data_IF_437013601300
#
_entry.id   IF_437013601300
#
_cell.length_a   1.000
_cell.length_b   1.000
_cell.length_c   1.000
_cell.angle_alpha   90.00
_cell.angle_beta   90.00
_cell.angle_gamma   90.00
#
_symmetry.space_group_name_H-M   'P 1'
#
loop_
_entity.id
_entity.type
_entity.pdbx_description
1 polymer ?
#
# COMPACT_ATOMS: atom_id res chain seq x y z
N UNK A 1 -16.04 34.60 -1.56
CA UNK A 1 -15.97 33.68 -2.98
C UNK A 1 -17.17 32.72 -3.10
N UNK A 2 -16.86 31.58 -3.84
CA UNK A 2 -18.13 30.72 -3.96
C UNK A 2 -17.34 29.43 -3.70
N UNK A 3 -17.91 28.87 -4.18
CA UNK A 3 -17.75 27.07 -3.37
C UNK A 3 -16.46 26.94 -4.54
N UNK A 4 -16.70 26.89 -5.81
CA UNK A 4 -16.04 27.05 -6.43
C UNK A 4 -14.93 27.77 -7.07
N UNK A 5 -14.99 28.80 -6.69
CA UNK A 5 -13.12 29.64 -6.22
C UNK A 5 -12.88 29.25 -5.69
N UNK A 6 -13.02 28.76 -4.49
CA UNK A 6 -12.33 28.00 -3.32
C UNK A 6 -11.78 26.65 -3.66
N UNK A 7 -12.53 25.38 -4.46
CA UNK A 7 -12.08 24.69 -5.04
C UNK A 7 -10.89 24.69 -5.53
N UNK A 8 -11.23 25.49 -6.87
CA UNK A 8 -10.21 25.89 -7.98
C UNK A 8 -8.82 26.26 -7.29
N UNK A 9 -8.75 27.33 -6.15
CA UNK A 9 -7.67 27.45 -5.56
C UNK A 9 -6.86 26.62 -4.46
N UNK A 10 -7.69 26.04 -4.08
CA UNK A 10 -7.44 24.72 -3.71
C UNK A 10 -6.74 23.39 -3.87
N UNK A 11 -7.28 23.54 -5.16
CA UNK A 11 -6.61 22.38 -6.31
C UNK A 11 -5.22 22.97 -6.78
N UNK A 12 -4.95 23.87 -7.53
CA UNK A 12 -4.12 25.06 -7.39
C UNK A 12 -2.81 24.79 -6.35
N UNK A 13 -3.45 24.91 -5.32
CA UNK A 13 -2.00 24.50 -4.28
C UNK A 13 -2.09 23.22 -4.33
N UNK A 14 -2.53 22.17 -4.32
CA UNK A 14 -2.41 20.98 -4.14
C UNK A 14 -1.16 20.55 -5.82
N UNK A 15 -1.26 21.07 -6.29
CA UNK A 15 -0.17 20.92 -7.85
C UNK A 15 0.92 21.86 -7.88
N UNK A 16 0.82 22.93 -6.86
CA UNK A 16 2.07 23.47 -6.99
C UNK A 16 2.97 22.88 -5.96
N UNK A 17 2.17 22.23 -4.63
CA UNK A 17 2.57 21.37 -3.81
C UNK A 17 3.01 20.20 -4.51
N UNK A 18 2.91 19.55 -4.86
CA UNK A 18 3.04 18.15 -5.41
C UNK A 18 4.55 18.31 -6.65
N UNK A 19 4.40 19.27 -7.31
CA UNK A 19 5.64 19.86 -8.26
C UNK A 19 6.33 20.26 -7.36
N UNK A 20 6.61 21.08 -6.25
CA UNK A 20 7.80 21.25 -5.47
C UNK A 20 8.48 19.65 -4.83
N UNK A 21 7.09 18.85 -4.62
CA UNK A 21 7.60 17.50 -4.24
C UNK A 21 7.78 16.55 -5.01
N UNK A 22 8.06 16.79 -5.90
CA UNK A 22 8.09 16.10 -6.76
C UNK A 22 7.35 14.26 -7.39
N UNK A 23 6.08 15.27 -7.15
CA UNK A 23 4.90 13.90 -7.00
C UNK A 23 4.31 14.17 -8.66
N UNK A 24 4.44 13.58 -9.82
CA UNK A 24 3.65 13.92 -11.13
C UNK A 24 2.37 13.72 -11.39
N UNK A 25 1.92 13.08 -10.41
CA UNK A 25 -0.13 13.25 -10.65
C UNK A 25 -0.20 13.27 -9.17
N UNK A 26 -0.64 14.47 -8.39
CA UNK A 26 -1.08 14.76 -7.20
C UNK A 26 -2.85 13.98 -6.96
N UNK A 27 -3.53 13.57 -7.99
CA UNK A 27 -4.52 13.28 -7.96
C UNK A 27 -4.54 11.55 -8.52
N UNK A 28 -3.55 11.23 -8.56
CA UNK A 28 -3.47 9.65 -8.45
C UNK A 28 -3.48 8.79 -7.21
N UNK A 29 -4.36 8.55 -6.26
CA UNK A 29 -5.00 7.82 -5.21
C UNK A 29 -4.15 6.75 -4.50
N UNK A 30 -2.99 5.98 -5.53
CA UNK A 30 -2.12 5.65 -4.86
C UNK A 30 -1.49 6.47 -4.35
N UNK A 31 -0.55 7.28 -5.51
CA UNK A 31 0.12 8.62 -4.75
C UNK A 31 0.15 9.17 -3.93
N UNK A 32 -1.36 9.95 -3.64
CA UNK A 32 -2.02 10.39 -2.44
C UNK A 32 -1.82 9.50 -1.04
N UNK A 33 -2.33 8.55 -1.07
CA UNK A 33 -2.00 7.39 -0.13
C UNK A 33 -1.07 7.09 0.99
N UNK A 34 -0.11 7.10 -0.10
CA UNK A 34 1.51 7.28 0.38
C UNK A 34 2.32 7.99 0.79
N UNK A 35 1.89 9.29 0.22
CA UNK A 35 2.37 10.77 0.87
C UNK A 35 1.24 11.02 2.39
N UNK A 36 -0.15 10.75 2.49
CA UNK A 36 -1.03 10.42 3.89
C UNK A 36 0.09 9.81 4.45
N UNK A 37 0.07 8.55 4.30
CA UNK A 37 1.27 7.13 5.11
C UNK A 37 2.50 7.76 5.50
N UNK A 38 2.67 8.14 5.06
CA UNK A 38 4.60 8.70 4.89
C UNK A 38 4.85 9.48 6.00
N UNK A 39 3.61 11.00 5.53
CA UNK A 39 3.68 12.02 6.74
C UNK A 39 3.01 11.48 8.09
N UNK A 40 2.21 10.67 7.91
CA UNK A 40 1.74 10.24 9.59
C UNK A 40 2.35 9.42 10.06
N UNK A 41 3.74 8.44 9.46
CA UNK A 41 4.14 7.20 10.07
C UNK A 41 5.78 8.33 10.49
N UNK A 42 5.91 9.59 9.71
CA UNK A 42 7.53 9.99 10.21
C UNK A 42 8.61 9.36 8.79
N UNK A 43 7.54 8.88 7.85
CA UNK A 43 9.06 7.92 6.71
C UNK A 43 8.93 8.90 5.66
N UNK A 44 10.14 9.30 4.68
CA UNK A 44 11.06 9.60 3.65
C UNK A 44 10.00 8.78 2.34
N UNK A 45 9.49 9.27 1.82
CA UNK A 45 8.78 9.17 0.05
C UNK A 45 10.05 8.83 -0.68
N UNK A 46 10.40 8.08 -1.34
CA UNK A 46 11.00 8.20 -2.68
C UNK A 46 10.33 9.05 -3.69
N UNK A 47 11.07 10.05 -3.68
CA UNK A 47 10.12 11.23 -5.46
C UNK A 47 10.83 10.54 -6.37
N UNK A 48 9.74 10.45 -7.34
CA UNK A 48 10.64 10.82 -9.07
C UNK A 48 10.52 9.00 -9.19
N UNK A 49 10.26 8.25 -8.75
CA UNK A 49 9.94 6.18 -9.53
C UNK A 49 8.82 6.60 -10.03
N UNK A 50 8.00 7.60 -10.55
CA UNK A 50 7.21 7.38 -11.23
C UNK A 50 6.92 7.82 -12.86
N UNK A 51 7.37 6.35 -13.34
CA UNK A 51 7.81 5.83 -14.57
C UNK A 51 8.10 4.93 -15.21
N UNK A 52 8.41 3.76 -14.14
CA UNK A 52 8.55 2.67 -14.25
C UNK A 52 10.05 2.00 -14.30
N UNK A 53 10.72 2.57 -13.99
CA UNK A 53 12.57 2.29 -13.58
C UNK A 53 13.17 2.62 -12.07
N UNK A 54 12.23 1.69 -11.67
CA UNK A 54 12.91 1.63 -10.27
C UNK A 54 14.51 1.28 -10.54
N UNK A 55 15.21 1.77 -9.97
CA UNK A 55 16.75 1.44 -9.76
C UNK A 55 16.84 0.13 -9.15
N UNK A 56 17.70 -0.58 -8.93
CA UNK A 56 17.64 -1.63 -7.87
C UNK A 56 17.90 -1.62 -6.45
N UNK A 57 17.86 -0.31 -6.37
CA UNK A 57 18.00 0.34 -5.15
C UNK A 57 17.08 0.93 -4.27
N UNK A 58 15.91 1.07 -5.11
CA UNK A 58 14.20 1.08 -4.84
C UNK A 58 13.17 0.25 -4.85
N UNK A 59 13.76 -0.80 -5.76
CA UNK A 59 13.01 -1.99 -6.16
C UNK A 59 12.06 -2.42 -4.46
N UNK A 60 10.79 -2.85 -5.10
CA UNK A 60 9.64 -2.88 -3.65
C UNK A 60 9.50 -1.98 -2.70
N UNK A 61 10.23 -0.82 -2.63
CA UNK A 61 9.64 0.27 -1.92
C UNK A 61 9.43 1.57 -2.03
N UNK A 62 8.33 2.04 -1.09
CA UNK A 62 7.65 3.42 -1.41
C UNK A 62 8.77 4.55 -0.26
N UNK A 63 9.03 4.01 -0.02
CA UNK A 63 9.53 5.39 1.35
C UNK A 63 10.91 4.23 1.90
N UNK A 64 11.72 5.34 2.70
CA UNK A 64 12.02 4.39 3.95
C UNK A 64 11.81 5.53 5.57
N UNK A 65 12.04 4.41 6.14
CA UNK A 65 11.55 4.74 7.55
C UNK A 65 12.74 5.86 8.34
N UNK A 66 12.25 6.48 9.99
CA UNK A 66 13.98 6.92 10.69
C UNK A 66 15.07 6.55 10.40
N UNK A 67 14.98 5.27 10.67
CA UNK A 67 16.23 4.05 10.56
C UNK A 67 16.94 3.78 9.07
N UNK A 68 16.19 4.28 8.44
CA UNK A 68 16.83 4.16 7.00
C UNK A 68 16.31 2.84 6.17
N UNK A 69 14.81 1.76 6.71
CA UNK A 69 14.90 0.89 6.23
C UNK A 69 13.95 0.99 5.13
N UNK A 70 14.23 0.25 4.16
CA UNK A 70 13.14 0.27 3.39
C UNK A 70 12.08 0.16 3.67
N UNK A 71 10.43 0.56 3.05
CA UNK A 71 9.19 0.52 3.37
C UNK A 71 8.12 0.75 2.22
N UNK A 72 7.08 -0.53 2.44
CA UNK A 72 6.19 -0.58 1.03
C UNK A 72 5.12 -0.61 1.39
N UNK A 73 4.29 0.16 0.88
CA UNK A 73 2.96 0.64 1.06
C UNK A 73 1.42 -0.22 0.55
N UNK A 74 1.11 -0.64 0.98
CA UNK A 74 -0.47 -1.74 0.46
C UNK A 74 -1.69 -0.56 0.92
N UNK A 75 -2.75 0.25 0.34
CA UNK A 75 -3.78 0.66 0.63
C UNK A 75 -4.84 -0.02 0.16
N UNK A 76 -6.01 -0.38 1.07
CA UNK A 76 -7.07 -0.64 0.80
C UNK A 76 -8.16 0.13 1.33
N UNK A 77 -8.89 0.36 0.16
CA UNK A 77 -10.60 1.36 0.59
C UNK A 77 -11.29 0.29 1.54
N UNK A 78 -11.94 0.61 2.44
CA UNK A 78 -13.08 0.48 3.14
C UNK A 78 -14.40 0.56 2.63
N UNK A 79 -15.19 -0.21 2.62
CA UNK A 79 -16.28 0.02 2.41
C UNK A 79 -17.81 0.84 3.72
N UNK A 80 -17.96 1.62 3.20
CA UNK A 80 -18.98 2.47 4.38
C UNK A 80 -19.28 1.40 5.23
N UNK A 81 -19.94 0.64 5.26
CA UNK A 81 -20.82 -0.77 6.18
C UNK A 81 -19.31 -0.93 6.89
N UNK A 82 -18.27 -1.21 6.34
CA UNK A 82 -16.99 -1.87 6.98
C UNK A 82 -16.42 -1.02 8.08
N UNK A 83 -16.45 0.89 7.97
CA UNK A 83 -16.11 2.03 8.25
C UNK A 83 -17.01 1.72 9.81
N UNK A 84 -18.42 1.78 8.91
CA UNK A 84 -19.49 1.82 10.15
C UNK A 84 -19.18 0.68 11.23
N UNK A 85 -18.63 -0.46 10.97
CA UNK A 85 -18.04 -1.44 11.73
C UNK A 85 -16.75 -1.28 13.01
N UNK A 86 -15.76 -0.46 11.89
CA UNK A 86 -14.48 0.01 12.27
C UNK A 86 -14.74 1.01 13.38
N UNK A 87 -15.63 2.05 13.28
CA UNK A 87 -15.81 2.88 14.45
C UNK A 87 -16.41 2.38 15.46
N UNK A 88 -17.39 1.21 15.82
CA UNK A 88 -17.60 0.18 16.86
C UNK A 88 -16.83 -0.38 17.27
N UNK A 89 -15.06 -0.85 16.78
CA UNK A 89 -14.95 -1.69 17.13
C UNK A 89 -14.92 -3.08 16.68
N UNK A 90 -15.88 -3.42 15.89
CA UNK A 90 -16.50 -4.89 15.20
C UNK A 90 -15.42 -4.96 13.88
N UNK A 91 -15.06 -3.96 13.26
CA UNK A 91 -14.35 -5.21 12.10
C UNK A 91 -13.14 -5.81 12.27
N UNK A 92 -14.06 -7.25 11.70
CA UNK A 92 -13.23 -8.27 11.65
C UNK A 92 -12.72 -8.80 10.27
N UNK A 93 -11.86 -8.33 9.51
CA UNK A 93 -12.35 -8.75 8.17
C UNK A 93 -10.78 -9.11 7.36
N UNK A 94 -10.23 -9.99 6.47
CA UNK A 94 -8.84 -9.83 5.87
C UNK A 94 -9.03 -9.16 4.72
N UNK A 95 -7.99 -8.10 4.66
CA UNK A 95 -7.77 -7.27 3.42
C UNK A 95 -6.40 -7.80 2.51
N UNK A 96 -6.63 -7.80 1.58
CA UNK A 96 -5.57 -7.97 -0.06
C UNK A 96 -4.61 -7.09 0.41
N UNK A 97 -3.09 -7.06 0.31
CA UNK A 97 -2.34 -6.95 0.00
C UNK A 97 -1.61 -7.02 -1.50
N UNK A 98 -2.10 -6.84 -2.74
CA UNK A 98 -1.24 -6.39 -3.70
C UNK A 98 -0.22 -6.69 -4.29
N UNK A 99 0.31 -7.40 -4.75
CA UNK A 99 1.77 -7.19 -4.91
C UNK A 99 2.10 -7.65 -6.72
N UNK A 100 2.21 -6.30 -7.44
CA UNK A 100 2.75 -6.38 -8.68
C UNK A 100 4.02 -6.45 -8.95
N UNK A 101 3.94 -7.77 -9.59
CA UNK A 101 5.69 -8.41 -10.09
C UNK A 101 6.07 -9.33 -8.93
N UNK A 102 5.34 -9.78 -8.12
CA UNK A 102 5.83 -10.83 -7.15
C UNK A 102 5.17 -12.90 -8.39
N UNK A 103 6.19 -12.42 -9.38
CA UNK A 103 5.37 -13.47 -10.08
C UNK A 103 6.11 -14.65 -10.49
N UNK A 104 7.06 -14.86 -9.71
CA UNK A 104 8.39 -15.74 -9.12
C UNK A 104 8.96 -15.57 -8.26
N UNK A 105 10.10 -16.50 -7.61
CA UNK A 105 10.77 -16.80 -6.57
C UNK A 105 11.72 -15.56 -6.14
N UNK A 106 12.27 -15.25 -7.34
CA UNK A 106 13.48 -14.09 -7.43
C UNK A 106 12.85 -12.44 -7.14
N UNK A 107 11.67 -12.59 -7.94
CA UNK A 107 10.58 -11.07 -7.69
C UNK A 107 10.50 -11.43 -5.94
N UNK A 108 10.03 -12.27 -5.65
CA UNK A 108 9.37 -12.55 -3.92
C UNK A 108 10.63 -12.34 -3.21
N UNK A 109 11.51 -13.00 -3.32
CA UNK A 109 13.45 -12.47 -2.40
C UNK A 109 13.31 -11.33 -2.11
N UNK A 110 12.93 -9.94 -3.31
CA UNK A 110 13.19 -8.78 -3.69
C UNK A 110 12.59 -8.11 -2.78
N UNK A 111 11.70 -8.55 -2.20
CA UNK A 111 10.43 -8.11 -1.19
C UNK A 111 11.01 -8.20 0.21
N UNK A 112 12.43 -9.33 0.95
CA UNK A 112 12.37 -9.74 1.80
C UNK A 112 13.39 -8.47 3.08
N UNK A 113 13.78 -7.60 2.50
CA UNK A 113 14.64 -6.32 2.76
C UNK A 113 13.56 -5.33 3.05
N UNK A 114 12.65 -5.68 2.84
CA UNK A 114 11.81 -4.37 3.15
C UNK A 114 10.80 -4.57 4.29
N UNK A 115 9.75 -3.88 4.52
CA UNK A 115 8.33 -3.52 5.59
C UNK A 115 7.41 -3.21 5.12
N UNK A 116 6.41 -3.94 5.08
CA UNK A 116 5.19 -4.00 4.55
C UNK A 116 4.43 -3.53 5.74
N UNK A 117 3.76 -2.40 5.26
CA UNK A 117 2.82 -1.80 5.44
C UNK A 117 1.13 -1.58 4.52
N UNK A 118 0.19 -2.37 5.49
CA UNK A 118 -1.21 -2.05 5.30
C UNK A 118 -2.09 -1.00 6.05
N UNK A 119 -2.65 -0.35 4.88
CA UNK A 119 -3.32 1.20 4.88
C UNK A 119 -4.49 0.91 4.95
N UNK A 120 -5.76 1.19 5.44
CA UNK A 120 -6.84 1.04 5.22
C UNK A 120 -7.14 2.64 4.85
N UNK A 121 -8.20 2.83 3.80
CA UNK A 121 -8.44 4.52 3.56
C UNK A 121 -10.25 4.34 4.07
N UNK A 122 -10.91 5.26 4.03
CA UNK A 122 -12.24 5.54 3.91
C UNK A 122 -12.37 7.17 3.45
N UNK A 123 -12.94 7.38 2.20
CA UNK A 123 -12.72 8.55 2.30
C UNK A 123 -11.67 9.76 2.03
N UNK A 124 -10.82 8.54 1.10
CA UNK A 124 -9.53 9.02 1.58
C UNK A 124 -8.73 9.52 2.71
N UNK A 125 -9.03 9.49 3.84
CA UNK A 125 -8.86 9.34 4.77
C UNK A 125 -8.30 7.94 5.88
N UNK A 126 -6.81 8.16 6.08
CA UNK A 126 -6.52 7.48 6.65
C UNK A 126 -6.96 6.98 7.68
N UNK A 127 -7.82 5.52 8.08
CA UNK A 127 -7.90 5.15 9.49
C UNK A 127 -7.29 4.22 10.27
N UNK A 128 -6.31 3.62 9.76
CA UNK A 128 -5.15 2.20 10.14
C UNK A 128 -3.84 2.22 9.60
N UNK A 129 -2.89 2.17 10.13
CA UNK A 129 -1.66 1.85 9.16
C UNK A 129 -1.08 0.23 9.99
N UNK A 130 -0.71 -1.04 9.66
CA UNK A 130 -0.63 -2.13 10.44
C UNK A 130 0.71 -2.65 9.48
N UNK A 131 1.79 -3.04 10.29
CA UNK A 131 2.89 -3.48 9.43
C UNK A 131 2.49 -5.21 9.86
N UNK A 132 2.81 -5.34 8.54
CA UNK A 132 2.91 -7.10 8.40
C UNK A 132 4.09 -7.97 8.24
N UNK A 133 4.15 -9.09 9.21
CA UNK A 133 5.62 -9.47 9.63
C UNK A 133 6.48 -9.75 8.28
N UNK A 134 7.25 -9.95 7.87
CA UNK A 134 7.82 -10.15 6.20
C UNK A 134 7.88 -12.05 6.30
N UNK A 135 8.05 -12.00 7.03
CA UNK A 135 7.77 -13.97 7.06
C UNK A 135 6.26 -13.70 6.38
N UNK A 136 4.90 -13.61 7.06
CA UNK A 136 3.96 -13.81 6.99
C UNK A 136 3.78 -13.28 5.39
N UNK A 137 4.40 -12.30 4.65
CA UNK A 137 4.52 -11.53 3.57
C UNK A 137 5.24 -12.81 2.33
N UNK A 138 6.17 -13.01 2.60
CA UNK A 138 6.96 -13.69 2.01
C UNK A 138 6.45 -15.14 1.82
N UNK A 139 5.89 -15.99 3.13
CA UNK A 139 5.65 -17.18 2.74
C UNK A 139 4.29 -17.29 2.34
N UNK A 140 3.28 -16.14 2.59
CA UNK A 140 2.00 -16.52 1.95
C UNK A 140 2.42 -15.77 0.28
N UNK A 141 2.90 -15.39 -0.44
CA UNK A 141 3.26 -14.71 -1.74
C UNK A 141 3.74 -16.75 -2.27
N UNK A 142 4.91 -17.01 -1.36
CA UNK A 142 5.41 -18.70 -2.43
C UNK A 142 4.00 -19.74 -1.79
N UNK A 143 3.68 -19.88 -1.18
CA UNK A 143 1.96 -20.30 -0.97
C UNK A 143 1.17 -19.70 -2.40
N UNK A 144 0.96 -18.81 -3.18
CA UNK A 144 0.15 -18.20 -4.42
C UNK A 144 0.82 -18.70 -5.49
N UNK A 145 2.25 -18.36 -5.07
CA UNK A 145 2.84 -18.98 -6.31
C UNK A 145 2.75 -20.51 -6.48
N UNK A 146 3.12 -21.22 -5.76
CA UNK A 146 2.82 -22.88 -5.80
C UNK A 146 1.58 -22.85 -6.26
N UNK A 147 0.66 -22.51 -5.51
CA UNK A 147 -0.88 -23.20 -6.36
C UNK A 147 -1.03 -22.62 -7.63
N UNK A 148 -0.71 -21.31 -8.08
CA UNK A 148 -0.68 -20.80 -9.29
C UNK A 148 0.38 -21.54 -10.35
N UNK A 149 1.29 -22.43 -9.94
CA UNK A 149 1.89 -23.59 -10.51
C UNK A 149 0.89 -24.94 -10.45
N UNK A 150 0.61 -25.11 -9.49
CA UNK A 150 0.02 -26.68 -9.83
C UNK A 150 -1.28 -26.46 -10.53
N UNK A 151 -1.95 -25.28 -10.54
CA UNK A 151 -3.00 -24.89 -11.57
C UNK A 151 -2.87 -24.73 -12.60
N UNK A 152 -2.11 -24.01 -13.32
CA UNK A 152 -1.20 -23.74 -14.62
C UNK A 152 -0.86 -25.65 -15.37
N UNK A 153 0.00 -26.45 -14.49
CA UNK A 153 0.01 -27.87 -14.95
C UNK A 153 -1.30 -28.67 -14.64
N UNK A 154 -2.30 -28.23 -14.24
CA UNK A 154 -3.34 -28.70 -14.73
C UNK A 154 -3.98 -28.55 -15.84
N UNK A 155 -3.63 -27.28 -16.99
CA UNK A 155 -4.30 -26.70 -18.14
C UNK A 155 -5.02 -25.25 -17.52
N UNK A 156 -4.92 -24.98 -16.19
CA UNK A 156 -6.00 -23.69 -16.28
C UNK A 156 -5.43 -22.48 -16.25
N UNK A 157 -6.24 -21.25 -16.49
CA UNK A 157 -5.75 -20.41 -17.08
C UNK A 157 -5.68 -19.52 -15.67
N UNK A 158 -4.08 -19.11 -14.89
CA UNK A 158 -3.95 -18.62 -13.98
C UNK A 158 -3.51 -16.76 -14.40
N UNK A 159 -3.76 -15.95 -13.25
CA UNK A 159 -3.33 -14.56 -13.57
C UNK A 159 -1.66 -14.72 -13.08
N UNK A 160 -0.88 -14.07 -14.16
CA UNK A 160 0.59 -13.86 -14.08
C UNK A 160 1.18 -12.56 -13.04
N UNK A 161 0.29 -11.57 -13.03
CA UNK A 161 0.62 -10.18 -12.78
C UNK A 161 0.95 -9.61 -11.73
N UNK A 162 -0.04 -10.42 -10.87
CA UNK A 162 -0.13 -9.98 -9.38
C UNK A 162 -0.28 -11.53 -8.82
N UNK A 163 0.51 -11.27 -7.40
CA UNK A 163 -0.04 -11.97 -6.04
C UNK A 163 -1.03 -11.29 -5.38
N UNK A 164 -1.46 -12.07 -3.51
CA UNK A 164 -2.15 -11.03 -3.01
C UNK A 164 -1.96 -11.46 -1.35
N UNK A 165 -1.61 -11.08 -0.76
CA UNK A 165 -1.41 -11.56 1.02
C UNK A 165 -2.38 -11.44 1.36
N UNK A 166 -3.15 -12.11 1.99
CA UNK A 166 -4.29 -11.53 2.94
C UNK A 166 -4.12 -11.39 4.27
N UNK A 167 -4.18 -10.22 4.88
CA UNK A 167 -3.92 -9.46 6.17
C UNK A 167 -5.23 -9.43 7.26
N UNK A 168 -5.37 -10.50 8.05
CA UNK A 168 -6.50 -10.20 8.80
C UNK A 168 -6.67 -9.16 9.98
N UNK A 169 -7.43 -8.56 9.45
CA UNK A 169 -7.66 -7.36 10.78
C UNK A 169 -8.63 -8.37 12.03
N UNK A 170 -8.13 -8.06 13.36
CA UNK A 170 -8.63 -8.83 14.61
C UNK A 170 -8.97 -8.06 15.60
N UNK A 171 -8.49 -6.92 16.02
CA UNK A 171 -8.98 -5.69 16.63
C UNK A 171 -8.57 -4.15 15.88
N UNK A 172 -9.99 -3.54 15.94
CA UNK A 172 -10.38 -2.74 14.53
C UNK A 172 -10.28 -0.99 16.02
N UNK A 173 -9.31 -0.84 16.68
CA UNK A 173 -9.28 -0.27 17.13
C UNK A 173 -8.14 1.08 16.26
N UNK A 174 -8.62 2.37 15.83
CA UNK A 174 -7.80 3.34 15.48
C UNK A 174 -6.44 3.58 15.74
N UNK A 175 -5.29 2.84 15.35
CA UNK A 175 -4.25 2.87 15.38
C UNK A 175 -2.91 3.28 14.20
N UNK A 176 -2.24 4.10 14.39
CA UNK A 176 -1.35 4.24 13.17
C UNK A 176 0.57 4.04 14.48
N UNK A 177 0.48 3.42 13.13
CA UNK A 177 1.97 2.37 13.29
C UNK A 177 1.76 0.76 14.56
N UNK A 178 0.26 0.11 14.53
CA UNK A 178 0.25 -1.19 15.08
C UNK A 178 1.38 -1.94 14.27
N UNK A 179 2.08 -3.23 14.77
CA UNK A 179 2.27 -4.22 14.57
C UNK A 179 1.39 -5.45 14.60
N UNK A 180 1.07 -6.42 13.94
CA UNK A 180 0.25 -7.45 13.89
C UNK A 180 1.16 -8.90 14.75
#
# INVERSE_FOLDING_TARGET
MTKETDFEYHLKKVFELAEEMGVSDPLDKSKYREVITANKLGHNLFFGASGGKHNDATYGADATDSEGRKVEYKSCKVSKKDYEKFLRGELKKKFSMVYNGAYSAENIERYRDTRHVLTLFYNEKLLMSIEVPIDHVIDSLYEVLERKEIRRAKGERVTTNCNSVMVPIVESKPSIGKVL
#
